data_IF_480551393240
#
_entry.id   IF_480551393240
#
_cell.length_a   1.000
_cell.length_b   1.000
_cell.length_c   1.000
_cell.angle_alpha   90.00
_cell.angle_beta   90.00
_cell.angle_gamma   90.00
#
_symmetry.space_group_name_H-M   'P 1'
#
loop_
_entity.id
_entity.type
_entity.pdbx_description
1 polymer ?
#
# COMPACT_ATOMS: atom_id res chain seq x y z
N UNK A 1 3.40 -4.47 -16.45
CA UNK A 1 3.06 -3.61 -15.44
C UNK A 1 2.84 -3.94 -13.97
N UNK A 2 2.99 -5.14 -13.60
CA UNK A 2 3.01 -5.84 -12.36
C UNK A 2 4.88 -5.52 -11.76
N UNK A 3 5.32 -6.28 -13.11
CA UNK A 3 7.06 -5.93 -12.89
C UNK A 3 7.78 -4.44 -12.58
N UNK A 4 6.68 -3.40 -12.92
CA UNK A 4 7.35 -1.84 -12.70
C UNK A 4 6.92 -1.77 -11.09
N UNK A 5 5.66 -2.62 -10.42
CA UNK A 5 4.99 -2.19 -9.54
C UNK A 5 6.24 -3.32 -8.34
N UNK A 6 6.66 -4.13 -9.09
CA UNK A 6 7.38 -5.02 -8.01
C UNK A 6 8.65 -3.98 -8.06
N UNK A 7 9.16 -3.52 -9.17
CA UNK A 7 10.22 -2.60 -8.86
C UNK A 7 10.20 -1.54 -7.74
N UNK A 8 8.89 -0.98 -7.98
CA UNK A 8 8.77 0.14 -6.59
C UNK A 8 8.55 -0.72 -5.26
N UNK A 9 8.61 -2.02 -4.98
CA UNK A 9 8.82 -2.71 -3.89
C UNK A 9 9.83 -3.06 -3.77
N UNK A 10 10.70 -3.34 -4.78
CA UNK A 10 12.28 -3.89 -4.50
C UNK A 10 13.20 -2.89 -4.20
N UNK A 11 12.90 -1.67 -5.27
CA UNK A 11 13.84 -0.56 -4.86
C UNK A 11 13.18 0.45 -4.68
N UNK A 12 11.89 1.08 -4.93
CA UNK A 12 10.98 2.19 -4.70
C UNK A 12 10.22 2.27 -3.18
N UNK A 13 9.52 3.32 -3.43
CA UNK A 13 8.64 3.78 -1.93
C UNK A 13 8.15 2.55 -1.52
N UNK A 14 7.61 1.44 -2.08
CA UNK A 14 6.69 0.56 -1.67
C UNK A 14 7.73 -1.04 -0.83
N UNK A 15 8.81 -0.49 -0.58
CA UNK A 15 9.81 -1.68 0.08
C UNK A 15 8.96 -2.11 1.48
N UNK A 16 8.54 -1.79 2.41
CA UNK A 16 8.04 -2.36 3.33
C UNK A 16 6.64 -3.20 3.28
N UNK A 17 6.44 -3.21 1.73
CA UNK A 17 5.51 -4.63 1.39
C UNK A 17 6.29 -5.98 0.95
N UNK A 18 7.78 -5.69 1.51
CA UNK A 18 8.49 -7.04 0.79
C UNK A 18 7.96 -8.26 1.87
N UNK A 19 7.98 -8.85 1.21
CA UNK A 19 8.07 -10.87 2.01
C UNK A 19 8.69 -11.44 1.45
N UNK A 20 9.44 -11.99 2.71
CA UNK A 20 10.39 -12.98 1.65
C UNK A 20 10.24 -13.89 1.26
N UNK A 21 10.79 -14.79 0.11
CA UNK A 21 10.18 -15.60 -1.08
C UNK A 21 8.84 -15.59 -1.48
N UNK A 22 7.87 -14.38 -1.51
CA UNK A 22 6.65 -13.91 -2.02
C UNK A 22 7.42 -12.91 -3.31
N UNK A 23 6.54 -12.76 -4.59
CA UNK A 23 6.94 -11.80 -4.95
C UNK A 23 5.46 -10.87 -5.38
N UNK A 24 6.11 -9.88 -4.84
CA UNK A 24 4.76 -8.79 -4.53
C UNK A 24 5.25 -7.58 -5.29
N UNK A 25 3.76 -7.37 -5.48
CA UNK A 25 3.41 -6.01 -6.92
C UNK A 25 3.30 -5.01 -5.71
N UNK A 26 3.26 -3.87 -5.53
CA UNK A 26 2.69 -2.69 -4.42
C UNK A 26 3.16 -1.36 -4.79
N UNK A 27 2.16 -0.49 -4.22
CA UNK A 27 2.16 1.04 -4.99
C UNK A 27 1.46 1.50 -3.51
N UNK A 28 2.25 2.66 -3.34
CA UNK A 28 1.96 3.73 -1.92
C UNK A 28 1.01 5.12 -2.56
N UNK A 29 -0.07 4.86 -1.98
CA UNK A 29 -0.82 6.38 -2.20
C UNK A 29 -0.92 7.27 -1.47
N UNK A 30 -1.05 9.12 -1.90
CA UNK A 30 -1.07 9.66 -0.77
C UNK A 30 -1.74 10.82 -1.44
N UNK A 31 -2.73 11.17 -0.78
CA UNK A 31 -3.69 12.23 -1.68
C UNK A 31 -3.74 13.19 -0.38
N UNK A 32 -4.13 14.06 -0.93
CA UNK A 32 -4.46 15.52 -0.22
C UNK A 32 -5.72 15.84 0.32
N UNK A 33 -6.22 16.18 1.25
CA UNK A 33 -7.91 16.12 1.50
C UNK A 33 -8.70 17.49 0.91
N UNK A 34 -9.31 17.62 -0.14
CA UNK A 34 -10.12 18.61 -0.25
C UNK A 34 -10.87 19.51 1.01
N UNK A 35 -11.30 20.39 1.09
CA UNK A 35 -12.19 21.17 1.91
C UNK A 35 -13.34 22.02 1.07
N UNK A 36 -14.22 21.56 0.65
CA UNK A 36 -15.33 22.41 -0.25
C UNK A 36 -15.27 23.68 -0.17
N UNK A 37 -15.77 24.38 1.74
CA UNK A 37 -16.04 25.12 1.95
C UNK A 37 -14.84 26.50 2.00
N UNK A 38 -13.75 25.78 2.43
CA UNK A 38 -12.59 26.31 2.58
C UNK A 38 -11.60 26.78 1.00
N UNK A 39 -12.54 25.85 -0.12
CA UNK A 39 -11.75 26.24 -1.60
C UNK A 39 -10.36 25.52 -1.44
N UNK A 40 -9.76 25.08 -0.75
CA UNK A 40 -8.46 24.50 -0.69
C UNK A 40 -7.57 23.37 -0.17
N UNK A 41 -7.03 22.77 -0.91
CA UNK A 41 -6.43 21.58 0.58
C UNK A 41 -6.22 22.02 1.61
N UNK A 42 -6.69 20.98 2.41
CA UNK A 42 -6.16 21.28 3.98
C UNK A 42 -4.89 20.80 4.69
N UNK A 43 -4.40 21.77 5.47
CA UNK A 43 -3.07 21.51 5.16
C UNK A 43 -2.50 19.97 6.25
N UNK A 44 -2.00 19.77 5.48
CA UNK A 44 -1.28 17.90 6.80
C UNK A 44 -2.17 17.15 7.16
N UNK A 45 -3.31 17.04 6.26
CA UNK A 45 -4.42 16.17 6.25
C UNK A 45 -4.62 15.11 4.86
N UNK A 46 -4.18 14.61 4.77
CA UNK A 46 -3.85 13.36 3.97
C UNK A 46 -4.99 11.72 4.20
N UNK A 47 -5.34 11.23 2.87
CA UNK A 47 -6.16 10.03 2.77
C UNK A 47 -4.60 9.39 2.30
N UNK A 48 -4.03 8.58 2.86
CA UNK A 48 -3.02 7.32 3.21
C UNK A 48 -3.23 6.10 2.36
N UNK A 49 -2.72 5.76 1.18
CA UNK A 49 -3.05 4.09 1.31
C UNK A 49 -1.73 3.53 0.34
N UNK A 50 -2.25 1.97 0.97
CA UNK A 50 -1.10 0.87 -0.10
C UNK A 50 -2.30 0.06 -0.68
N UNK A 51 -1.88 -0.07 -1.85
CA UNK A 51 -2.06 -1.25 -2.75
C UNK A 51 -0.96 -2.48 -3.17
N UNK A 52 -1.34 -3.68 -2.88
CA UNK A 52 -0.79 -4.83 -3.18
C UNK A 52 -1.21 -5.82 -4.25
N UNK A 53 -0.22 -6.34 -4.51
CA UNK A 53 -1.15 -7.90 -5.54
C UNK A 53 -0.14 -8.89 -5.24
N UNK A 54 -0.62 -9.83 -5.00
CA UNK A 54 -0.05 -11.26 -4.40
C UNK A 54 -0.68 -12.43 -4.99
N UNK A 55 0.51 -13.65 -5.07
CA UNK A 55 1.41 -13.36 -5.41
C UNK A 55 2.02 -12.16 -6.84
N UNK A 56 3.01 -11.43 -7.32
CA UNK A 56 3.02 -10.86 -8.46
C UNK A 56 2.95 -11.74 -9.94
N UNK A 57 3.65 -12.58 -9.29
CA UNK A 57 3.57 -13.67 -10.79
C UNK A 57 2.86 -14.79 -11.20
N UNK A 58 2.29 -15.29 -10.27
CA UNK A 58 0.69 -15.69 -10.08
C UNK A 58 -0.43 -15.23 -9.79
N UNK A 59 -0.95 -13.76 -9.72
CA UNK A 59 -1.78 -12.91 -8.43
C UNK A 59 -2.92 -13.88 -8.64
N UNK A 60 -3.10 -13.78 -7.16
CA UNK A 60 -4.52 -14.48 -6.46
C UNK A 60 -5.26 -13.65 -5.45
N UNK A 61 -5.00 -12.67 -5.21
CA UNK A 61 -5.88 -11.69 -4.70
C UNK A 61 -4.94 -10.47 -4.75
N UNK A 62 -5.95 -9.15 -4.16
CA UNK A 62 -5.54 -7.55 -3.81
C UNK A 62 -5.42 -7.41 -2.46
N UNK A 63 -4.73 -6.65 -2.06
CA UNK A 63 -4.95 -6.09 -0.33
C UNK A 63 -5.06 -4.50 -0.96
N UNK A 64 -5.42 -3.73 -0.31
CA UNK A 64 -5.60 -2.69 -0.43
C UNK A 64 -6.66 -1.55 1.01
N UNK A 65 -5.61 -0.83 1.64
CA UNK A 65 -5.86 0.10 2.91
C UNK A 65 -5.42 1.61 1.97
N UNK A 66 -6.80 2.21 3.13
CA UNK A 66 -6.30 3.43 3.37
C UNK A 66 -7.21 4.00 4.31
N UNK A 67 -6.52 5.02 4.77
CA UNK A 67 -6.18 5.75 6.61
C UNK A 67 -6.79 6.89 6.27
N UNK A 68 -8.03 7.63 6.70
CA UNK A 68 -8.24 8.87 6.42
C UNK A 68 -7.63 9.17 8.03
N UNK A 69 -6.78 10.73 7.39
CA UNK A 69 -5.59 11.30 8.47
C UNK A 69 -5.07 10.39 9.15
N UNK A 70 -4.50 9.80 8.64
CA UNK A 70 -3.11 9.10 9.12
C UNK A 70 -2.54 9.85 10.37
N UNK A 71 -2.52 9.73 11.69
CA UNK A 71 -1.64 10.22 12.77
C UNK A 71 0.11 10.07 12.70
N UNK A 72 0.48 8.81 12.22
CA UNK A 72 1.36 8.06 12.71
C UNK A 72 2.70 8.99 11.53
N UNK A 73 2.04 9.12 10.03
CA UNK A 73 2.39 9.74 8.96
C UNK A 73 2.04 9.90 7.62
N UNK A 74 2.29 10.74 6.57
CA UNK A 74 1.42 10.74 5.58
C UNK A 74 2.09 10.32 4.07
N UNK A 75 2.86 9.14 4.28
CA UNK A 75 3.36 8.79 3.57
C UNK A 75 2.60 7.13 3.61
N UNK A 76 1.79 7.03 2.26
CA UNK A 76 1.30 5.38 2.33
C UNK A 76 1.92 4.32 2.91
N UNK A 77 3.53 4.51 2.63
CA UNK A 77 4.58 3.24 2.81
C UNK A 77 4.32 3.29 4.44
N UNK A 78 4.25 3.96 5.29
CA UNK A 78 4.84 4.32 6.67
C UNK A 78 2.96 3.66 7.62
N UNK A 79 1.97 4.13 7.07
CA UNK A 79 0.59 4.25 7.72
C UNK A 79 -0.24 3.14 7.27
N UNK A 80 -0.33 2.87 5.59
CA UNK A 80 -0.94 1.61 5.67
C UNK A 80 -0.09 0.34 4.59
N UNK A 81 1.41 0.82 4.33
CA UNK A 81 2.18 -0.64 3.75
C UNK A 81 2.26 -1.63 5.00
N UNK A 82 2.66 -1.48 6.09
CA UNK A 82 2.73 -2.82 7.03
C UNK A 82 1.45 -3.46 7.60
N UNK A 83 0.43 -2.75 7.59
CA UNK A 83 -0.86 -3.47 7.82
C UNK A 83 -1.12 -3.99 6.03
N UNK A 84 -0.69 -3.78 5.26
CA UNK A 84 -1.35 -4.61 3.77
C UNK A 84 0.00 -6.04 3.63
N UNK A 85 1.08 -5.48 4.45
CA UNK A 85 2.27 -7.12 4.36
C UNK A 85 1.28 -7.79 5.33
N UNK A 86 1.36 -7.57 6.50
CA UNK A 86 0.72 -8.10 7.62
C UNK A 86 -0.51 -9.16 6.60
N UNK A 87 -1.50 -8.61 6.35
CA UNK A 87 -2.53 -8.91 6.02
C UNK A 87 -2.22 -9.78 4.81
N UNK A 88 -1.27 -9.62 3.75
CA UNK A 88 -0.99 -9.86 2.78
C UNK A 88 -0.15 -11.98 3.30
N UNK A 89 0.72 -11.10 4.08
CA UNK A 89 1.30 -12.70 4.42
C UNK A 89 0.18 -13.49 4.84
N UNK A 90 -0.71 -13.10 6.23
CA UNK A 90 -2.13 -13.97 6.26
C UNK A 90 -2.49 -14.85 5.12
N UNK A 91 -3.21 -13.88 4.63
CA UNK A 91 -3.81 -14.50 3.36
C UNK A 91 -3.00 -15.81 2.69
N UNK A 92 -1.68 -15.10 2.02
CA UNK A 92 -0.95 -16.26 1.03
C UNK A 92 -1.08 -18.09 2.09
N UNK A 93 -0.76 -17.47 3.54
CA UNK A 93 -1.03 -18.90 4.32
C UNK A 93 -2.37 -19.51 3.59
N UNK A 94 -3.41 -19.17 3.92
CA UNK A 94 -4.25 -19.77 3.56
C UNK A 94 -5.33 -20.35 1.72
N UNK A 95 -4.15 -19.42 1.33
CA UNK A 95 -4.24 -19.48 -0.53
C UNK A 95 -3.77 -20.64 -0.91
N UNK A 96 -2.75 -21.49 -0.16
CA UNK A 96 -1.66 -22.61 -0.67
C UNK A 96 -3.00 -23.78 0.10
N UNK A 97 -3.61 -24.10 -1.12
CA UNK A 97 -4.42 -25.51 -1.10
C UNK A 97 -4.16 -25.61 -2.66
#
# INVERSE_FOLDING_TARGET
MLDMMQAAVDHGTARVAQIENIPIAGKTGTAQIWDREANRYVENAYVTSFLLICPADEPRFVVYIAVDRAQVSRHGSDAAGPAARDIAGFAMRQVRE
#
